data_IF_137790810472
#
_entry.id   IF_137790810472
#
_cell.length_a   1.000
_cell.length_b   1.000
_cell.length_c   1.000
_cell.angle_alpha   90.00
_cell.angle_beta   90.00
_cell.angle_gamma   90.00
#
_symmetry.space_group_name_H-M   'P 1'
#
loop_
_entity.id
_entity.type
_entity.pdbx_description
1 polymer ?
#
# COMPACT_ATOMS: atom_id res chain seq x y z
N UNK A 1 -15.45 1.34 5.00
CA UNK A 1 -15.93 2.92 4.62
C UNK A 1 -15.40 2.84 3.18
N UNK A 2 -16.26 3.24 2.37
CA UNK A 2 -16.22 3.68 1.18
C UNK A 2 -15.45 5.12 1.38
N UNK A 3 -14.94 5.50 0.20
CA UNK A 3 -13.58 6.57 -0.26
C UNK A 3 -14.25 7.52 0.69
N UNK A 4 -15.43 8.93 0.46
CA UNK A 4 -15.74 9.90 1.28
C UNK A 4 -15.78 9.68 2.80
N UNK A 5 -16.26 8.60 3.40
CA UNK A 5 -16.22 8.04 4.50
C UNK A 5 -14.83 8.64 5.13
N UNK A 6 -13.77 7.90 4.77
CA UNK A 6 -12.52 8.06 4.50
C UNK A 6 -12.15 9.43 5.24
N UNK A 7 -12.51 10.02 3.58
CA UNK A 7 -12.07 11.83 3.82
C UNK A 7 -12.49 12.28 4.83
N UNK A 8 -13.98 12.59 5.14
CA UNK A 8 -14.79 12.77 6.49
C UNK A 8 -14.11 12.60 7.75
N UNK A 9 -13.26 11.22 7.84
CA UNK A 9 -13.10 10.77 9.13
C UNK A 9 -11.67 11.18 9.43
N UNK A 10 -10.76 11.10 7.98
CA UNK A 10 -9.36 11.75 8.57
C UNK A 10 -9.52 13.55 8.75
N UNK A 11 -10.60 14.21 7.75
CA UNK A 11 -10.50 15.41 8.42
C UNK A 11 -10.95 15.59 10.14
N UNK A 12 -11.96 14.87 10.52
CA UNK A 12 -12.21 15.38 12.13
C UNK A 12 -11.01 14.52 12.88
N UNK A 13 -10.08 13.89 12.63
CA UNK A 13 -9.00 13.26 13.14
C UNK A 13 -8.08 14.32 12.48
N UNK A 14 -7.80 15.36 12.04
CA UNK A 14 -7.05 15.93 11.37
C UNK A 14 -7.60 17.82 12.53
N UNK A 15 -9.01 17.79 12.40
CA UNK A 15 -9.34 19.15 13.22
C UNK A 15 -9.37 18.72 14.69
N UNK A 16 -8.69 17.40 14.97
CA UNK A 16 -9.13 16.79 17.01
C UNK A 16 -7.61 17.14 17.07
N UNK A 17 -6.59 16.95 16.52
CA UNK A 17 -5.25 17.04 16.40
C UNK A 17 -4.87 18.77 16.29
N UNK A 18 -5.75 19.42 15.77
CA UNK A 18 -5.38 20.78 15.12
C UNK A 18 -4.99 21.61 16.41
N UNK A 19 -3.87 22.63 16.44
CA UNK A 19 -3.11 23.32 16.98
C UNK A 19 -3.09 24.65 15.83
N UNK A 20 -3.82 25.44 16.30
CA UNK A 20 -3.62 26.80 16.03
C UNK A 20 -2.71 28.33 16.71
N UNK A 21 -1.78 28.01 15.31
CA UNK A 21 -0.53 29.27 16.01
C UNK A 21 -0.90 30.41 16.11
N UNK A 22 -1.69 30.80 15.26
CA UNK A 22 -2.63 32.31 14.92
C UNK A 22 -3.67 32.54 15.11
N UNK A 23 -4.19 32.99 16.17
CA UNK A 23 -5.88 33.12 16.26
C UNK A 23 -6.43 34.33 15.36
N UNK A 24 -5.53 34.60 14.29
CA UNK A 24 -5.92 35.48 13.47
C UNK A 24 -6.91 34.56 12.28
N UNK A 25 -6.55 33.09 12.23
CA UNK A 25 -7.41 32.41 11.55
C UNK A 25 -8.35 31.43 11.83
N UNK A 26 -8.83 31.29 13.20
CA UNK A 26 -9.60 31.14 14.17
C UNK A 26 -11.11 30.43 12.96
N UNK A 27 -11.51 31.95 12.53
CA UNK A 27 -12.84 31.79 10.99
C UNK A 27 -12.22 30.73 10.51
N UNK A 28 -11.21 30.59 9.69
CA UNK A 28 -11.28 29.45 8.69
C UNK A 28 -10.87 28.16 9.34
N UNK A 29 -10.54 27.77 10.31
CA UNK A 29 -11.16 26.59 11.07
C UNK A 29 -12.62 26.10 11.18
N UNK A 30 -13.27 27.18 12.11
CA UNK A 30 -14.81 26.67 11.94
C UNK A 30 -15.20 27.34 10.60
N UNK A 31 -14.55 27.88 9.45
CA UNK A 31 -15.47 27.42 8.33
C UNK A 31 -15.03 25.77 8.18
N UNK A 32 -13.56 25.41 8.08
CA UNK A 32 -13.40 24.12 7.55
C UNK A 32 -14.36 22.87 8.62
N UNK A 33 -14.40 23.42 9.83
CA UNK A 33 -15.53 23.07 10.57
C UNK A 33 -16.93 22.52 10.13
N UNK A 34 -17.60 23.53 9.76
CA UNK A 34 -19.00 23.52 9.26
C UNK A 34 -19.09 22.63 8.14
N UNK A 35 -18.32 22.63 6.86
CA UNK A 35 -17.62 22.10 6.19
C UNK A 35 -17.61 20.68 6.11
N UNK A 36 -17.00 19.94 7.44
CA UNK A 36 -17.16 18.83 7.66
C UNK A 36 -18.15 18.42 8.19
N UNK A 37 -19.28 19.69 9.10
CA UNK A 37 -20.68 19.01 9.37
C UNK A 37 -21.86 19.19 8.06
N UNK A 38 -21.41 19.39 7.16
CA UNK A 38 -22.26 19.39 6.36
C UNK A 38 -22.11 18.17 5.31
N UNK A 39 -20.76 17.90 5.00
CA UNK A 39 -19.88 17.05 4.15
C UNK A 39 -21.01 15.11 5.13
N UNK A 40 -20.29 15.19 6.70
CA UNK A 40 -21.24 14.42 7.50
C UNK A 40 -23.08 14.54 6.71
N UNK A 41 -23.50 15.53 7.01
CA UNK A 41 -25.33 15.52 6.07
C UNK A 41 -25.36 15.00 5.39
N UNK A 42 -24.51 15.37 4.19
CA UNK A 42 -24.71 15.00 2.64
C UNK A 42 -24.28 13.98 2.58
N UNK A 43 -23.30 13.02 3.46
CA UNK A 43 -23.02 11.59 3.15
C UNK A 43 -23.99 10.94 4.20
N UNK A 44 -24.59 11.31 4.85
CA UNK A 44 -25.69 10.50 5.56
C UNK A 44 -27.08 10.64 4.70
N UNK A 45 -27.24 11.60 3.76
CA UNK A 45 -28.33 11.10 3.15
C UNK A 45 -27.93 10.19 1.61
N UNK A 46 -27.25 10.31 1.52
CA UNK A 46 -26.54 9.18 0.31
C UNK A 46 -26.01 10.48 -0.62
N UNK A 47 -25.97 11.79 -0.57
CA UNK A 47 -25.46 12.76 -1.83
C UNK A 47 -24.31 12.34 -1.47
N UNK A 48 -23.48 11.58 -2.13
CA UNK A 48 -21.34 11.50 -2.01
C UNK A 48 -20.59 12.37 -2.43
N UNK A 49 -21.73 12.51 -3.78
CA UNK A 49 -20.49 13.34 -4.79
C UNK A 49 -20.56 14.91 -4.10
N UNK A 50 -21.48 15.75 -3.46
CA UNK A 50 -21.79 17.17 -2.75
C UNK A 50 -20.80 16.95 -1.35
N UNK A 51 -21.05 15.44 -0.63
CA UNK A 51 -20.21 15.22 0.52
C UNK A 51 -18.77 15.48 0.54
N UNK A 52 -18.35 14.72 -1.12
CA UNK A 52 -16.79 14.56 -1.42
C UNK A 52 -16.59 16.25 -1.83
N UNK A 53 -17.05 16.77 -2.41
CA UNK A 53 -16.66 18.08 -2.56
C UNK A 53 -16.73 19.08 -1.68
N UNK A 54 -17.29 19.19 -0.38
CA UNK A 54 -17.86 19.58 0.78
C UNK A 54 -16.60 19.33 1.43
N UNK A 55 -15.74 18.06 1.73
CA UNK A 55 -14.72 17.41 2.69
C UNK A 55 -13.38 17.95 1.64
N UNK A 56 -13.38 17.54 0.54
CA UNK A 56 -12.33 18.65 -0.06
C UNK A 56 -12.01 19.64 -0.35
N UNK A 57 -13.07 20.65 -0.18
CA UNK A 57 -13.13 22.15 0.36
C UNK A 57 -12.07 22.03 1.73
N UNK A 58 -12.57 21.95 2.24
CA UNK A 58 -12.00 22.01 4.28
C UNK A 58 -10.76 21.08 4.21
N UNK A 59 -10.31 20.04 3.62
CA UNK A 59 -9.29 19.77 3.50
C UNK A 59 -8.23 20.67 2.95
N UNK A 60 -8.64 21.25 2.05
CA UNK A 60 -7.89 22.68 1.51
C UNK A 60 -8.07 23.56 2.04
N UNK A 61 -8.62 24.22 2.54
CA UNK A 61 -8.55 25.04 3.81
C UNK A 61 -7.50 24.83 5.13
N UNK A 62 -7.41 23.94 5.36
CA UNK A 62 -6.29 23.20 6.52
C UNK A 62 -5.36 23.27 6.09
N UNK A 63 -5.13 22.73 4.93
CA UNK A 63 -3.95 22.89 4.05
C UNK A 63 -3.14 23.91 3.88
N UNK A 64 -3.76 24.92 3.45
CA UNK A 64 -3.67 26.67 3.41
C UNK A 64 -3.12 27.19 4.60
N UNK A 65 -4.00 26.44 5.88
CA UNK A 65 -3.47 27.62 6.79
C UNK A 65 -1.82 26.58 7.56
N UNK A 66 -1.55 25.81 7.03
CA UNK A 66 -0.32 24.81 7.18
C UNK A 66 0.55 25.08 6.57
N UNK A 67 0.57 25.61 5.05
CA UNK A 67 1.09 26.01 4.78
C UNK A 67 1.97 27.51 4.82
N UNK A 68 1.06 27.98 5.32
CA UNK A 68 1.44 29.65 5.76
C UNK A 68 1.62 29.42 7.59
N UNK A 69 1.93 28.15 7.72
CA UNK A 69 2.27 28.78 9.48
C UNK A 69 1.06 29.14 10.20
N UNK A 70 -0.10 28.84 9.79
CA UNK A 70 -1.16 29.23 10.87
C UNK A 70 -1.58 28.07 11.61
N UNK A 71 -1.65 27.01 11.18
CA UNK A 71 -1.37 25.68 12.25
C UNK A 71 -1.02 24.68 11.83
N UNK A 72 -0.87 23.72 12.95
CA UNK A 72 -0.02 22.43 12.71
C UNK A 72 -1.29 21.34 13.21
N UNK A 73 -1.16 20.18 12.12
CA UNK A 73 -2.15 19.16 12.64
C UNK A 73 -1.66 17.98 11.68
N UNK A 74 -2.00 16.52 11.85
CA UNK A 74 -1.71 15.67 10.96
C UNK A 74 -2.74 15.09 9.90
N UNK A 75 -2.17 14.96 9.02
CA UNK A 75 -3.30 13.86 7.83
C UNK A 75 -2.93 12.87 8.13
N UNK A 76 -3.67 11.69 8.49
CA UNK A 76 -3.51 10.16 8.11
C UNK A 76 -3.68 9.84 7.10
N UNK A 77 -2.92 8.42 6.63
CA UNK A 77 -2.77 7.59 5.40
C UNK A 77 -4.38 7.71 5.47
N UNK A 78 -4.95 7.09 4.04
CA UNK A 78 -6.78 6.14 4.04
C UNK A 78 -6.09 5.15 4.56
N UNK A 79 -5.15 4.38 4.72
CA UNK A 79 -5.06 3.14 5.25
C UNK A 79 -5.24 3.44 6.91
N UNK A 80 -4.81 3.90 7.37
CA UNK A 80 -4.77 4.18 9.51
C UNK A 80 -6.09 4.89 9.26
N UNK A 81 -6.68 5.65 8.47
CA UNK A 81 -8.28 6.11 8.68
C UNK A 81 -9.61 5.26 8.11
N UNK A 82 -9.48 4.74 7.53
CA UNK A 82 -10.02 2.84 7.03
C UNK A 82 -9.67 2.04 8.19
N UNK A 83 -8.63 1.99 9.25
CA UNK A 83 -8.21 0.79 9.88
C UNK A 83 -8.27 -0.29 8.70
N UNK A 84 -7.59 -0.01 7.68
CA UNK A 84 -7.43 -1.21 6.46
C UNK A 84 -6.06 -1.63 6.93
N UNK A 85 -5.79 -2.62 7.14
CA UNK A 85 -4.53 -3.55 7.57
C UNK A 85 -3.47 -3.08 6.35
N UNK A 86 -2.23 -2.48 6.77
CA UNK A 86 -1.25 -2.55 5.62
C UNK A 86 -0.50 -3.96 5.29
N UNK A 87 -0.92 -4.29 3.96
CA UNK A 87 -0.67 -6.00 3.42
C UNK A 87 1.06 -5.35 2.42
N UNK A 88 1.87 -6.17 3.21
CA UNK A 88 3.37 -6.28 2.36
C UNK A 88 3.27 -7.71 1.52
N UNK A 89 3.44 -7.67 0.46
CA UNK A 89 3.80 -9.16 -0.30
C UNK A 89 5.30 -8.68 -0.89
N UNK A 90 5.93 -9.87 -1.03
CA UNK A 90 7.39 -9.50 -1.71
C UNK A 90 7.74 -10.42 -2.62
N UNK A 91 8.51 -9.94 -3.80
CA UNK A 91 8.59 -11.36 -5.14
C UNK A 91 9.32 -10.47 -5.92
N UNK A 92 10.00 -11.45 -6.76
CA UNK A 92 10.60 -10.79 -8.29
C UNK A 92 9.85 -10.28 -8.99
N UNK A 93 8.69 -10.91 -9.47
CA UNK A 93 7.48 -9.95 -10.28
C UNK A 93 7.99 -9.83 -11.79
N UNK A 94 9.19 -10.49 -12.35
CA UNK A 94 9.51 -10.72 -13.59
C UNK A 94 8.88 -10.92 -14.58
N UNK A 95 7.74 -11.67 -14.73
CA UNK A 95 6.92 -11.86 -16.20
C UNK A 95 5.64 -11.84 -15.07
N UNK A 96 4.61 -10.54 -15.10
CA UNK A 96 3.53 -11.29 -14.64
C UNK A 96 2.71 -12.10 -15.07
N UNK A 97 1.95 -12.81 -14.06
CA UNK A 97 0.87 -13.71 -14.74
C UNK A 97 0.06 -14.46 -14.21
N UNK A 98 -0.76 -15.32 -14.16
CA UNK A 98 -2.53 -15.54 -13.62
C UNK A 98 -1.75 -16.00 -11.85
N UNK A 99 -0.58 -16.61 -11.88
CA UNK A 99 -0.48 -16.80 -10.32
C UNK A 99 -0.18 -15.83 -9.37
N UNK A 100 0.85 -14.57 -9.97
CA UNK A 100 1.02 -13.07 -9.74
C UNK A 100 -0.08 -12.78 -9.39
N UNK A 101 -1.39 -12.20 -10.14
CA UNK A 101 -2.53 -11.83 -10.15
C UNK A 101 -3.30 -12.42 -9.04
N UNK A 102 -3.25 -14.11 -8.81
CA UNK A 102 -4.39 -14.65 -7.49
C UNK A 102 -3.44 -14.34 -6.41
N UNK A 103 -1.72 -14.44 -6.24
CA UNK A 103 -1.55 -13.57 -5.17
C UNK A 103 -1.54 -12.37 -4.53
N UNK A 104 -1.49 -11.39 -5.79
CA UNK A 104 -1.92 -9.67 -5.24
C UNK A 104 -3.33 -9.55 -5.15
N UNK A 105 -4.57 -10.43 -5.16
CA UNK A 105 -6.06 -10.36 -5.19
C UNK A 105 -6.24 -11.07 -4.03
N UNK A 106 -5.24 -11.76 -3.60
CA UNK A 106 -5.00 -12.47 -1.87
C UNK A 106 -4.73 -11.32 -0.79
N UNK A 107 -3.88 -10.72 -1.46
CA UNK A 107 -2.90 -9.71 -0.48
C UNK A 107 -4.14 -8.59 -0.84
N UNK A 108 -5.04 -8.19 -1.98
CA UNK A 108 -5.77 -7.11 -1.64
C UNK A 108 -7.35 -6.96 -0.38
N UNK A 109 -7.23 -8.38 -0.85
CA UNK A 109 -8.73 -8.50 0.24
C UNK A 109 -8.17 -8.46 1.91
N UNK A 110 -6.88 -8.54 2.05
CA UNK A 110 -6.69 -7.83 3.73
C UNK A 110 -5.94 -6.92 3.53
N UNK A 111 -6.30 -5.97 2.50
CA UNK A 111 -5.80 -4.46 2.77
C UNK A 111 -4.85 -3.40 2.24
N UNK A 112 -4.47 -2.63 2.23
CA UNK A 112 -3.48 -1.87 1.43
C UNK A 112 -2.36 -2.67 1.40
N UNK A 113 -2.14 -3.16 -0.01
CA UNK A 113 -1.14 -3.67 -0.56
C UNK A 113 -0.08 -2.90 -1.28
N UNK A 114 0.75 -3.15 -0.12
CA UNK A 114 2.44 -2.84 -0.54
C UNK A 114 3.49 -3.76 -1.73
N UNK A 115 3.76 -3.74 -2.52
CA UNK A 115 4.30 -4.68 -3.25
C UNK A 115 6.37 -4.30 -3.19
N UNK A 116 6.94 -5.43 -2.47
CA UNK A 116 8.04 -5.36 -2.73
C UNK A 116 8.69 -5.79 -3.81
N UNK A 117 9.45 -5.23 -4.51
CA UNK A 117 10.12 -6.00 -6.24
C UNK A 117 11.58 -6.35 -5.67
N UNK A 118 11.64 -7.20 -5.37
CA UNK A 118 13.17 -8.05 -5.02
C UNK A 118 14.49 -7.11 -6.14
N UNK A 119 15.27 -6.68 -5.59
CA UNK A 119 16.21 -5.97 -6.47
C UNK A 119 17.08 -7.20 -7.28
N UNK A 120 17.73 -6.59 -8.66
CA UNK A 120 18.44 -7.97 -9.58
C UNK A 120 19.16 -9.15 -9.07
N UNK A 121 20.02 -8.33 -8.07
CA UNK A 121 20.85 -9.14 -7.65
C UNK A 121 20.26 -10.28 -6.28
N UNK A 122 19.34 -9.86 -5.61
CA UNK A 122 18.85 -10.97 -4.74
C UNK A 122 17.95 -12.04 -5.63
N UNK A 123 17.46 -11.53 -6.37
CA UNK A 123 16.13 -12.36 -7.24
C UNK A 123 17.29 -13.29 -8.10
N UNK A 124 18.59 -13.17 -8.63
CA UNK A 124 19.51 -13.79 -9.31
C UNK A 124 19.59 -15.03 -8.29
N UNK A 125 20.50 -14.48 -7.28
CA UNK A 125 20.75 -15.22 -6.08
C UNK A 125 19.95 -16.17 -5.58
N UNK A 126 18.21 -15.88 -5.84
CA UNK A 126 17.29 -17.08 -5.35
C UNK A 126 17.03 -17.84 -6.59
N UNK A 127 16.83 -17.12 -7.81
CA UNK A 127 16.38 -17.68 -8.43
C UNK A 127 17.80 -18.72 -9.57
N UNK A 128 18.77 -18.43 -9.13
CA UNK A 128 19.82 -19.43 -9.53
C UNK A 128 20.34 -18.94 -11.21
N UNK A 129 19.57 -17.67 -11.45
CA UNK A 129 20.26 -17.67 -12.88
C UNK A 129 20.29 -15.91 -12.94
N UNK A 130 20.64 -15.66 -14.31
CA UNK A 130 20.37 -13.90 -14.66
C UNK A 130 18.69 -13.61 -14.45
N UNK A 131 18.60 -12.52 -14.38
CA UNK A 131 17.00 -11.71 -14.60
C UNK A 131 16.75 -11.10 -16.04
N UNK A 132 15.90 -11.38 -16.75
CA UNK A 132 15.49 -10.80 -17.60
C UNK A 132 14.71 -9.39 -17.82
N UNK A 133 14.17 -9.29 -16.63
CA UNK A 133 13.40 -8.04 -16.97
C UNK A 133 13.96 -7.16 -15.37
N UNK A 134 14.79 -6.03 -15.20
CA UNK A 134 15.82 -5.05 -14.46
C UNK A 134 14.42 -4.68 -13.36
N UNK A 135 15.37 -4.52 -12.23
CA UNK A 135 13.98 -3.87 -11.04
C UNK A 135 13.21 -2.98 -11.24
N UNK A 136 13.69 -1.99 -11.94
CA UNK A 136 13.12 -1.09 -12.39
C UNK A 136 11.47 -1.35 -13.26
N UNK A 137 11.84 -1.91 -14.36
CA UNK A 137 10.92 -1.81 -15.03
C UNK A 137 9.94 -3.13 -15.03
N UNK A 138 10.09 -4.15 -13.87
CA UNK A 138 9.18 -4.78 -12.82
C UNK A 138 8.92 -4.11 -12.02
N UNK A 139 8.99 -2.96 -11.24
CA UNK A 139 8.51 -2.01 -10.48
C UNK A 139 7.49 -1.24 -11.21
N UNK A 140 7.73 -0.98 -12.58
CA UNK A 140 7.10 0.05 -13.16
C UNK A 140 5.69 -0.38 -13.85
N UNK A 141 6.00 -1.97 -14.32
CA UNK A 141 4.57 -2.60 -14.43
C UNK A 141 3.70 -3.62 -13.38
N UNK A 142 4.64 -3.11 -12.44
CA UNK A 142 3.64 -3.65 -10.87
C UNK A 142 2.95 -2.63 -10.29
N UNK A 143 3.25 -1.39 -11.04
CA UNK A 143 2.45 -0.30 -10.29
C UNK A 143 1.26 0.25 -11.02
N UNK A 144 0.87 -0.73 -11.77
CA UNK A 144 -0.21 -0.74 -12.76
C UNK A 144 -0.96 -1.82 -12.67
N UNK A 145 -0.74 -2.42 -11.55
CA UNK A 145 -1.47 -3.61 -11.11
C UNK A 145 -2.85 -3.01 -10.32
N UNK A 146 -3.73 -3.53 -10.67
CA UNK A 146 -4.98 -2.96 -9.93
C UNK A 146 -5.11 -3.42 -8.34
N UNK A 147 -4.57 -4.24 -8.10
CA UNK A 147 -4.04 -4.73 -6.87
C UNK A 147 -2.84 -4.42 -5.70
N UNK A 148 -2.33 -3.63 -6.30
CA UNK A 148 -0.80 -2.99 -5.79
C UNK A 148 -1.33 -1.30 -5.98
N UNK A 149 -1.01 -0.64 -4.54
CA UNK A 149 -1.45 1.08 -4.19
C UNK A 149 -0.40 1.08 -3.79
N UNK A 150 0.91 0.64 -3.58
CA UNK A 150 2.09 0.82 -3.86
C UNK A 150 3.53 -0.02 -3.98
N UNK A 151 4.34 -0.05 -4.74
CA UNK A 151 5.56 -0.48 -5.27
C UNK A 151 6.87 0.31 -4.04
N UNK A 152 7.45 -0.43 -3.51
CA UNK A 152 8.62 -0.44 -3.42
C UNK A 152 9.98 -1.40 -3.69
N UNK A 153 11.25 -0.69 -4.07
CA UNK A 153 12.44 -1.21 -4.37
C UNK A 153 12.93 -1.95 -3.23
N UNK A 154 13.10 -3.55 -3.31
CA UNK A 154 14.03 -3.72 -2.56
C UNK A 154 15.16 -3.61 -2.49
N UNK A 155 15.80 -3.83 -1.49
CA UNK A 155 17.57 -3.75 -1.51
C UNK A 155 18.29 -4.93 -1.79
N UNK A 156 19.52 -5.07 -1.79
CA UNK A 156 20.49 -5.64 -1.79
C UNK A 156 21.20 -6.73 -0.74
N UNK A 157 21.13 -5.60 0.30
CA UNK A 157 21.05 -6.47 1.71
C UNK A 157 20.24 -7.30 2.12
N UNK A 158 19.79 -7.49 3.39
CA UNK A 158 18.75 -8.15 4.35
C UNK A 158 17.81 -8.33 3.56
N UNK A 159 16.81 -9.50 3.47
CA UNK A 159 15.49 -9.25 2.91
C UNK A 159 14.10 -8.81 4.19
N UNK A 160 14.87 -8.53 5.23
CA UNK A 160 14.16 -8.39 6.43
C UNK A 160 13.98 -6.77 6.58
N UNK A 161 15.32 -6.16 6.18
CA UNK A 161 15.25 -4.41 6.18
C UNK A 161 13.87 -3.62 5.58
N UNK A 162 13.08 -4.20 4.85
CA UNK A 162 12.13 -3.77 4.14
C UNK A 162 10.88 -3.46 5.06
N UNK A 163 11.05 -3.91 6.36
CA UNK A 163 10.35 -4.24 6.95
C UNK A 163 10.28 -2.40 7.82
N UNK A 164 11.29 -2.56 8.01
CA UNK A 164 11.37 -0.91 8.50
C UNK A 164 10.76 0.57 7.65
N UNK A 165 11.07 0.40 6.23
CA UNK A 165 10.43 0.78 5.62
C UNK A 165 8.80 0.68 5.14
N UNK A 166 8.72 -0.28 5.06
CA UNK A 166 6.95 -0.92 5.10
C UNK A 166 5.89 -0.40 6.13
N UNK A 167 6.76 -1.16 7.46
CA UNK A 167 5.91 -1.30 8.80
C UNK A 167 4.60 -1.60 8.70
N UNK A 168 4.42 -3.22 7.47
CA UNK A 168 3.16 -4.07 7.71
C UNK A 168 2.03 -4.21 9.14
N UNK A 169 1.06 -4.23 8.66
CA UNK A 169 0.08 -4.75 9.52
C UNK A 169 -0.01 -6.41 9.15
N UNK A 170 0.14 -7.00 8.11
CA UNK A 170 0.55 -8.41 7.36
C UNK A 170 1.64 -8.57 6.91
N UNK A 171 2.15 -9.33 6.58
CA UNK A 171 3.30 -10.03 5.72
C UNK A 171 2.34 -11.04 5.00
N UNK A 172 1.70 -11.04 3.68
CA UNK A 172 1.34 -12.53 2.58
C UNK A 172 2.26 -12.86 2.12
N UNK A 173 3.46 -13.98 2.46
CA UNK A 173 4.11 -14.73 1.62
C UNK A 173 3.63 -15.51 1.07
N UNK A 174 4.43 -15.03 -0.69
CA UNK A 174 3.68 -16.20 -1.87
C UNK A 174 4.35 -17.93 -1.10
N UNK A 175 3.46 -18.62 -1.91
CA UNK A 175 2.76 -20.10 -1.35
C UNK A 175 4.40 -20.93 -1.54
N UNK A 176 5.08 -20.44 -2.37
CA UNK A 176 6.57 -21.32 -2.63
C UNK A 176 7.89 -20.42 -2.00
N UNK A 177 7.48 -19.39 -1.30
CA UNK A 177 8.78 -18.29 -0.88
C UNK A 177 9.30 -19.64 0.21
N UNK A 178 10.43 -19.60 0.33
CA UNK A 178 11.25 -20.97 1.27
C UNK A 178 11.35 -20.08 2.94
N UNK A 179 11.29 -18.61 2.98
CA UNK A 179 11.31 -17.97 4.15
C UNK A 179 10.03 -18.33 5.32
N UNK A 180 10.57 -18.82 6.29
CA UNK A 180 9.83 -19.39 7.44
C UNK A 180 8.77 -18.33 8.20
N UNK A 181 7.51 -18.58 8.26
CA UNK A 181 6.84 -17.44 8.94
C UNK A 181 7.13 -17.00 10.59
N UNK A 182 7.93 -18.14 11.14
CA UNK A 182 8.45 -17.59 12.27
C UNK A 182 9.38 -16.79 12.43
N UNK A 183 10.35 -16.92 11.34
CA UNK A 183 11.40 -16.31 11.40
C UNK A 183 11.10 -14.53 10.95
N UNK A 184 10.45 -14.42 10.11
CA UNK A 184 9.36 -13.22 9.50
C UNK A 184 9.12 -12.60 10.99
N UNK A 185 8.13 -13.66 11.63
CA UNK A 185 7.92 -12.98 13.22
C UNK A 185 8.82 -12.70 13.67
N UNK A 186 10.09 -13.17 13.96
CA UNK A 186 11.28 -13.10 15.75
C UNK A 186 11.54 -11.80 14.45
N UNK A 187 11.70 -11.23 13.19
CA UNK A 187 12.71 -10.21 12.72
C UNK A 187 11.70 -9.30 12.81
N UNK A 188 10.58 -9.28 12.90
CA UNK A 188 9.21 -8.23 12.56
C UNK A 188 9.36 -7.40 14.30
N UNK A 189 9.56 -8.42 15.43
CA UNK A 189 9.64 -8.00 16.66
C UNK A 189 10.96 -7.77 16.85
N UNK A 190 11.98 -7.77 16.91
CA UNK A 190 13.36 -7.10 17.09
C UNK A 190 13.46 -6.25 16.65
N UNK A 191 11.86 -5.55 15.42
CA UNK A 191 11.94 -3.87 15.02
C UNK A 191 10.95 -3.48 15.21
N UNK A 192 10.23 -3.87 16.71
CA UNK A 192 9.29 -3.57 17.29
C UNK A 192 7.90 -3.42 16.98
N UNK A 193 7.69 -4.63 15.60
CA UNK A 193 6.32 -4.69 15.05
C UNK A 193 5.68 -5.40 15.38
N UNK A 194 4.65 -5.23 15.35
CA UNK A 194 3.34 -6.20 15.79
C UNK A 194 2.99 -7.00 14.94
N UNK A 195 2.96 -7.88 13.55
CA UNK A 195 2.65 -7.93 13.00
C UNK A 195 1.81 -9.63 12.67
N UNK A 196 0.49 -10.20 11.76
CA UNK A 196 0.58 -11.20 11.46
C UNK A 196 1.24 -11.52 9.73
N UNK A 197 1.75 -12.77 10.09
CA UNK A 197 2.51 -13.15 8.97
C UNK A 197 1.05 -14.78 8.42
N UNK A 198 1.10 -14.56 7.28
CA UNK A 198 0.58 -15.82 6.51
C UNK A 198 1.05 -15.88 4.90
N UNK A 199 0.46 -17.03 4.44
CA UNK A 199 0.83 -17.57 3.60
C UNK A 199 -0.10 -17.74 2.10
N UNK A 200 -0.26 -17.19 1.18
CA UNK A 200 -1.09 -17.11 0.07
C UNK A 200 -1.69 -18.26 -0.33
N UNK A 201 -2.54 -18.87 -0.72
CA UNK A 201 -2.50 -20.06 -1.50
C UNK A 201 -2.08 -20.49 -3.11
N UNK A 202 -1.82 -21.49 -3.07
CA UNK A 202 -1.31 -22.32 -4.10
C UNK A 202 -2.12 -21.78 -5.78
N UNK A 203 -1.77 -21.25 -6.82
CA UNK A 203 -2.71 -21.14 -8.01
C UNK A 203 -1.96 -22.04 -8.81
N UNK A 204 -3.29 -23.26 -9.26
CA UNK A 204 -2.35 -24.03 -10.24
C UNK A 204 -2.99 -23.88 -11.91
N UNK A 205 -2.16 -23.58 -13.25
CA UNK A 205 -2.35 -23.30 -14.41
C UNK A 205 -1.26 -23.54 -14.98
N UNK A 206 -1.04 -23.31 -16.80
CA UNK A 206 -0.37 -24.41 -17.07
C UNK A 206 0.73 -22.98 -17.63
N UNK A 207 0.69 -21.40 -17.30
CA UNK A 207 1.59 -20.61 -17.20
C UNK A 207 1.84 -19.63 -15.80
N UNK A 208 1.13 -20.24 -14.87
CA UNK A 208 1.57 -19.80 -13.28
C UNK A 208 3.08 -19.86 -12.96
N UNK A 209 3.91 -19.51 -14.01
CA UNK A 209 5.47 -19.29 -13.45
C UNK A 209 6.37 -18.88 -14.16
N UNK A 210 6.67 -17.98 -14.33
CA UNK A 210 7.71 -17.63 -14.92
C UNK A 210 8.84 -18.10 -15.72
N UNK A 211 9.14 -19.56 -15.30
CA UNK A 211 9.89 -20.83 -15.55
C UNK A 211 8.73 -21.10 -16.87
N UNK A 212 8.06 -21.90 -16.51
CA UNK A 212 7.32 -22.20 -17.17
C UNK A 212 6.77 -21.49 -18.42
N UNK A 213 6.73 -20.06 -18.53
CA UNK A 213 7.02 -18.77 -19.73
C UNK A 213 8.21 -18.62 -20.24
N UNK A 214 9.18 -19.14 -19.55
CA UNK A 214 10.44 -18.73 -20.33
C UNK A 214 10.57 -20.21 -20.90
N UNK A 215 10.06 -21.25 -20.54
CA UNK A 215 10.59 -22.84 -21.05
C UNK A 215 9.69 -22.79 -22.26
N UNK A 216 8.35 -22.71 -22.45
CA UNK A 216 7.57 -22.27 -23.37
C UNK A 216 8.19 -21.31 -24.72
N UNK A 217 8.43 -20.74 -24.15
CA UNK A 217 9.30 -19.47 -25.32
C UNK A 217 10.29 -20.25 -26.31
N UNK A 218 10.79 -20.86 -25.01
CA UNK A 218 12.22 -21.26 -25.91
C UNK A 218 12.21 -22.43 -26.56
N UNK A 219 11.44 -23.73 -25.95
CA UNK A 219 10.56 -24.25 -26.81
C UNK A 219 9.60 -24.12 -27.95
N UNK A 220 9.41 -22.78 -28.84
CA UNK A 220 8.24 -22.10 -29.64
C UNK A 220 8.99 -21.56 -30.25
N UNK A 221 10.34 -20.92 -30.01
CA UNK A 221 11.35 -20.19 -30.93
C UNK A 221 12.81 -21.21 -31.47
N UNK A 222 12.87 -22.05 -30.29
CA UNK A 222 14.35 -22.80 -30.83
C UNK A 222 13.80 -23.92 -31.74
N UNK A 223 12.49 -24.36 -32.18
CA UNK A 223 12.15 -24.99 -33.30
C UNK A 223 12.13 -24.94 -34.58
#
# INVERSE_FOLDING_TARGET
>A
MDRVAVYIKNLEEALSTLVLKDPAYRDVVELARAYLKDAKYYYSVGDRETALATVSYAEGLLDALRIIGGAEFTWKKPSEVKNTRRVMVAGTFEILHPGHLAYLREAWKLGYVTAVVSSDQNAERFKGRKIVIPQSQRAEVLSGVYYVHRVVPGGEGNIYDILDVVKPDVVLLGPNQRVSEDDVKREAAKRGLNIEVLRASYTQCELCSTSKIIEKILRTFNA
#
